data_IF_923007209590
#
_entry.id   IF_923007209590
#
_cell.length_a   1.000
_cell.length_b   1.000
_cell.length_c   1.000
_cell.angle_alpha   90.00
_cell.angle_beta   90.00
_cell.angle_gamma   90.00
#
_symmetry.space_group_name_H-M   'P 1'
#
loop_
_entity.id
_entity.type
_entity.pdbx_description
1 polymer ?
#
# COMPACT_ATOMS: atom_id res chain seq x y z
N UNK A 1 -9.80 34.02 -17.88
CA UNK A 1 -10.13 34.61 -16.91
C UNK A 1 -9.69 32.80 -15.76
N UNK A 2 -8.78 33.22 -15.05
CA UNK A 2 -8.14 32.25 -14.57
C UNK A 2 -8.17 32.31 -13.37
N UNK A 3 -8.28 31.34 -12.41
CA UNK A 3 -8.04 31.15 -11.08
C UNK A 3 -9.28 30.36 -10.35
N UNK A 4 -9.97 29.42 -10.72
CA UNK A 4 -10.64 28.61 -9.42
C UNK A 4 -9.76 28.09 -8.38
N UNK A 5 -10.33 28.36 -7.19
CA UNK A 5 -9.65 28.44 -6.18
C UNK A 5 -8.92 26.92 -6.11
N UNK A 6 -8.16 26.38 -6.07
CA UNK A 6 -7.71 25.01 -5.59
C UNK A 6 -8.22 24.75 -4.34
N UNK A 7 -8.72 24.01 -4.00
CA UNK A 7 -9.30 23.57 -2.36
C UNK A 7 -7.65 23.47 -1.81
N UNK A 8 -7.16 24.27 -0.75
CA UNK A 8 -5.86 23.28 -0.10
C UNK A 8 -6.45 21.76 0.49
N UNK A 9 -5.14 21.62 -0.45
CA UNK A 9 -4.63 20.43 0.10
C UNK A 9 -4.72 20.09 2.01
N UNK A 10 -5.40 19.87 2.64
CA UNK A 10 -5.30 19.65 3.91
C UNK A 10 -3.71 18.99 4.13
N UNK A 11 -3.07 19.69 3.89
CA UNK A 11 -1.50 19.41 4.65
C UNK A 11 -1.70 19.39 6.15
N UNK A 12 -2.21 18.37 6.60
CA UNK A 12 -2.24 17.83 8.09
C UNK A 12 -0.62 18.23 8.37
N UNK A 13 -0.60 19.10 9.52
CA UNK A 13 0.84 19.31 10.10
C UNK A 13 1.07 18.94 11.10
N UNK A 14 1.61 17.20 10.60
CA UNK A 14 2.31 16.47 11.41
C UNK A 14 3.45 17.17 11.88
N UNK A 15 3.81 17.10 12.77
CA UNK A 15 4.78 17.17 13.49
C UNK A 15 6.25 15.72 12.95
N UNK A 16 7.21 16.77 12.88
CA UNK A 16 8.24 15.61 12.22
C UNK A 16 8.11 14.27 13.11
N UNK A 17 8.06 13.36 12.57
CA UNK A 17 7.79 11.70 13.26
C UNK A 17 6.22 11.58 13.53
N UNK A 18 4.70 12.11 12.52
CA UNK A 18 3.70 11.73 12.79
C UNK A 18 3.64 10.70 11.69
N UNK A 19 4.37 10.44 10.76
CA UNK A 19 4.15 10.16 9.37
C UNK A 19 5.13 8.78 8.99
N UNK A 20 5.99 8.82 10.39
CA UNK A 20 7.01 7.70 10.17
C UNK A 20 6.37 6.63 10.71
N UNK A 21 6.39 5.00 9.62
CA UNK A 21 5.93 3.56 9.91
C UNK A 21 6.82 3.47 10.87
N UNK A 22 6.40 2.33 11.80
CA UNK A 22 6.11 1.76 12.48
C UNK A 22 7.81 0.44 12.02
N UNK A 23 8.37 0.96 12.87
CA UNK A 23 9.87 0.52 12.30
C UNK A 23 10.46 -1.08 13.17
N UNK A 24 9.50 -0.96 14.46
CA UNK A 24 9.76 -2.35 15.34
C UNK A 24 8.74 -3.70 15.00
N UNK A 25 7.54 -2.98 14.41
CA UNK A 25 6.55 -3.89 13.97
C UNK A 25 7.40 -5.44 12.76
N UNK A 26 7.48 -6.47 13.13
CA UNK A 26 7.45 -7.58 12.57
C UNK A 26 7.05 -7.97 10.90
N UNK A 27 7.84 -7.45 10.13
CA UNK A 27 7.44 -7.84 8.70
C UNK A 27 6.65 -9.30 8.52
N UNK A 28 6.49 -8.51 7.91
CA UNK A 28 5.37 -10.08 6.55
C UNK A 28 6.43 -10.02 5.37
N UNK A 29 6.16 -11.60 4.89
CA UNK A 29 6.43 -12.10 4.12
C UNK A 29 6.75 -11.34 2.74
N UNK A 30 5.39 -10.64 1.88
CA UNK A 30 5.47 -9.31 1.08
C UNK A 30 6.30 -8.30 1.00
N UNK A 31 7.00 -7.95 2.72
CA UNK A 31 7.60 -6.87 2.88
C UNK A 31 9.58 -6.77 2.21
N UNK A 32 9.81 -7.83 1.85
CA UNK A 32 10.65 -8.42 0.99
C UNK A 32 10.71 -8.34 -0.37
N UNK A 33 9.78 -7.98 -1.10
CA UNK A 33 9.68 -8.00 -2.51
C UNK A 33 9.57 -6.10 -2.74
N UNK A 34 10.02 -5.82 -3.97
CA UNK A 34 9.26 -4.47 -4.55
C UNK A 34 8.08 -4.56 -5.10
N UNK A 35 7.60 -3.18 -4.80
CA UNK A 35 5.57 -3.58 -5.07
C UNK A 35 5.24 -3.14 -7.29
N UNK A 36 6.40 -2.96 -7.43
CA UNK A 36 6.53 -3.09 -8.74
C UNK A 36 6.54 -4.84 -9.67
N UNK A 37 7.15 -6.03 -8.09
CA UNK A 37 7.36 -7.15 -8.54
C UNK A 37 6.30 -7.80 -8.26
N UNK A 38 5.30 -7.49 -7.21
CA UNK A 38 3.84 -7.93 -6.77
C UNK A 38 2.78 -7.92 -7.75
N UNK A 39 2.34 -8.97 -8.01
CA UNK A 39 1.10 -9.58 -9.13
C UNK A 39 -0.05 -9.62 -7.81
N UNK A 40 -1.47 -8.77 -8.22
CA UNK A 40 -2.35 -10.01 -8.13
C UNK A 40 -2.77 -10.44 -8.73
N UNK A 41 -3.01 -11.63 -8.68
CA UNK A 41 -3.33 -13.04 -9.49
C UNK A 41 -4.74 -13.42 -9.48
N UNK A 42 -5.62 -13.16 -8.17
CA UNK A 42 -6.74 -13.59 -7.71
C UNK A 42 -8.38 -12.79 -6.39
N UNK A 43 -8.86 -13.27 -6.23
CA UNK A 43 -9.33 -12.44 -5.24
C UNK A 43 -10.30 -14.00 -4.32
N UNK A 44 -10.12 -13.91 -3.54
CA UNK A 44 -11.08 -14.67 -2.48
C UNK A 44 -12.20 -13.92 -1.77
N UNK A 45 -13.35 -14.05 -1.64
CA UNK A 45 -14.20 -13.49 -0.32
C UNK A 45 -14.74 -15.03 0.41
N UNK A 46 -13.97 -15.39 1.91
CA UNK A 46 -14.24 -16.03 2.32
C UNK A 46 -14.50 -15.54 4.22
N UNK A 47 -15.61 -15.88 4.61
CA UNK A 47 -15.90 -15.94 6.09
C UNK A 47 -16.04 -14.31 6.57
N UNK A 48 -17.03 -13.62 5.67
CA UNK A 48 -17.55 -12.65 5.33
C UNK A 48 -15.62 -11.59 5.43
N UNK A 49 -14.69 -12.14 4.70
CA UNK A 49 -13.20 -11.26 4.63
C UNK A 49 -12.99 -11.03 2.73
N UNK A 50 -12.85 -10.03 2.68
CA UNK A 50 -12.02 -10.25 0.98
C UNK A 50 -10.38 -10.03 1.11
N UNK A 51 -9.90 -11.20 0.55
CA UNK A 51 -8.63 -11.87 0.55
C UNK A 51 -8.17 -11.08 -0.80
N UNK A 52 -7.33 -11.05 -1.37
CA UNK A 52 -6.56 -11.15 -2.45
C UNK A 52 -5.19 -11.99 -2.55
N UNK A 53 -4.78 -12.66 -3.92
CA UNK A 53 -4.01 -13.54 -4.15
C UNK A 53 -3.05 -12.75 -4.79
N UNK A 54 -1.37 -12.34 -4.00
CA UNK A 54 -0.35 -11.99 -4.26
C UNK A 54 0.37 -12.84 -4.84
N UNK A 55 0.87 -12.65 -6.58
CA UNK A 55 1.97 -13.64 -6.72
C UNK A 55 3.06 -12.68 -6.17
N UNK A 56 4.50 -13.09 -5.52
CA UNK A 56 5.86 -12.53 -5.51
C UNK A 56 6.52 -12.88 -6.78
N UNK A 57 8.22 -11.83 -6.54
CA UNK A 57 8.96 -12.59 -7.83
C UNK A 57 9.97 -13.87 -7.54
N UNK A 58 9.35 -14.66 -6.73
CA UNK A 58 9.82 -15.88 -6.00
C UNK A 58 8.85 -17.16 -6.64
N UNK A 59 7.75 -16.69 -7.49
CA UNK A 59 6.44 -17.59 -7.76
C UNK A 59 5.58 -18.03 -6.54
N UNK A 60 5.91 -18.08 -5.29
CA UNK A 60 5.01 -17.81 -4.24
C UNK A 60 3.76 -16.96 -4.49
N UNK A 61 2.64 -18.11 -4.08
CA UNK A 61 0.97 -17.02 -3.57
C UNK A 61 0.93 -16.61 -2.25
N UNK A 62 0.50 -15.42 -2.21
CA UNK A 62 0.42 -15.21 -0.52
C UNK A 62 -1.05 -14.74 -1.05
N UNK A 63 -2.01 -14.85 0.49
CA UNK A 63 -2.83 -14.53 1.08
C UNK A 63 -3.23 -12.78 1.42
N UNK A 64 -3.64 -12.11 1.28
CA UNK A 64 -3.65 -10.78 1.79
C UNK A 64 -4.80 -10.43 2.49
N UNK A 65 -5.16 -9.67 3.04
CA UNK A 65 -6.56 -8.36 3.14
C UNK A 65 -6.25 -7.31 3.71
N UNK A 66 -6.85 -6.02 3.77
CA UNK A 66 -6.87 -4.78 4.49
C UNK A 66 -6.16 -5.32 5.76
N UNK A 67 -5.44 -4.16 6.10
CA UNK A 67 -4.62 -4.35 7.02
C UNK A 67 -3.43 -4.63 6.98
N UNK A 68 -3.19 -6.00 6.42
CA UNK A 68 -1.70 -6.47 5.92
C UNK A 68 -0.77 -5.67 4.86
N UNK A 69 0.40 -5.43 5.07
CA UNK A 69 1.70 -5.05 5.24
C UNK A 69 2.42 -5.75 3.57
N UNK A 70 2.90 -4.77 2.74
CA UNK A 70 3.34 -5.37 1.42
C UNK A 70 4.44 -4.33 1.15
N UNK A 71 5.31 -5.01 -0.04
CA UNK A 71 6.42 -3.91 -0.30
C UNK A 71 7.27 -3.75 0.18
N UNK A 72 8.54 -3.22 -0.10
CA UNK A 72 9.65 -2.16 0.69
C UNK A 72 9.60 -0.77 1.33
N UNK A 73 8.21 -0.47 1.09
CA UNK A 73 7.84 0.58 1.46
C UNK A 73 6.92 0.70 2.19
N UNK A 74 6.72 -0.02 3.41
CA UNK A 74 5.80 -0.24 4.39
C UNK A 74 4.19 -0.15 3.69
N UNK A 75 4.08 -0.64 2.80
CA UNK A 75 2.48 -0.49 2.04
C UNK A 75 1.51 -1.48 2.85
N UNK A 76 0.66 -0.49 3.27
CA UNK A 76 -0.56 -0.94 4.10
C UNK A 76 -1.49 -1.19 3.34
N UNK A 77 -1.95 -2.39 2.95
CA UNK A 77 -3.12 -2.55 2.46
C UNK A 77 -4.45 -1.56 3.04
N UNK A 78 -5.38 -1.16 2.64
CA UNK A 78 -6.12 -0.06 2.71
C UNK A 78 -7.55 -0.53 2.37
N UNK A 79 -7.71 -1.54 1.00
CA UNK A 79 -8.87 -1.99 0.55
C UNK A 79 -8.40 -3.13 -0.11
N UNK A 80 -9.48 -4.01 -0.52
CA UNK A 80 -9.12 -5.54 -1.07
C UNK A 80 -10.49 -5.28 -2.33
N UNK A 81 -10.64 -5.64 -3.37
CA UNK A 81 -11.92 -5.98 -4.23
C UNK A 81 -11.59 -6.50 -4.77
N UNK A 82 -12.44 -7.17 -5.81
CA UNK A 82 -12.09 -8.04 -7.06
C UNK A 82 -11.52 -7.61 -7.98
N UNK A 83 -10.94 -6.67 -8.22
CA UNK A 83 -10.21 -6.34 -9.56
C UNK A 83 -9.09 -5.61 -9.05
N UNK A 84 -9.11 -4.90 -7.93
CA UNK A 84 -7.16 -4.45 -7.43
C UNK A 84 -7.52 -4.35 -5.53
N UNK A 85 -6.18 -4.36 -5.51
CA UNK A 85 -5.62 -3.91 -4.02
C UNK A 85 -5.28 -2.98 -3.90
N UNK A 86 -5.77 -1.35 -3.32
CA UNK A 86 -5.51 -0.26 -2.72
C UNK A 86 -4.74 -0.41 -1.63
N UNK A 87 -3.26 0.56 -1.70
CA UNK A 87 -1.89 0.31 -0.89
C UNK A 87 -1.61 1.84 -1.25
N UNK A 88 -1.48 2.05 0.59
CA UNK A 88 -0.64 2.99 0.90
C UNK A 88 0.38 3.28 1.40
N UNK A 89 1.50 3.19 0.79
CA UNK A 89 3.07 3.36 0.95
C UNK A 89 3.54 4.54 1.28
N UNK A 90 4.59 4.40 2.63
CA UNK A 90 5.49 5.92 2.84
C UNK A 90 6.82 6.01 2.20
N UNK A 91 7.43 6.95 1.79
CA UNK A 91 8.66 7.53 0.77
C UNK A 91 9.18 8.41 1.41
N UNK A 92 10.19 8.23 2.57
CA UNK A 92 11.03 9.38 2.47
C UNK A 92 11.15 9.77 1.73
N UNK A 93 11.61 11.38 1.68
CA UNK A 93 11.99 12.25 0.52
C UNK A 93 13.24 13.14 1.04
N UNK A 94 14.43 13.45 0.23
CA UNK A 94 15.66 13.86 0.27
C UNK A 94 16.09 14.36 1.54
N UNK A 95 14.91 15.44 1.94
CA UNK A 95 15.28 16.16 3.51
C UNK A 95 15.00 15.46 4.84
N UNK A 96 14.75 14.13 4.28
CA UNK A 96 13.62 13.10 5.44
C UNK A 96 12.58 13.08 6.29
N UNK A 97 11.75 13.96 5.23
CA UNK A 97 10.05 14.41 5.58
C UNK A 97 9.55 12.81 5.37
N UNK A 98 8.58 11.82 5.76
CA UNK A 98 7.88 10.89 5.44
C UNK A 98 6.71 11.39 4.85
N UNK A 99 6.03 10.83 3.67
CA UNK A 99 4.74 11.28 2.69
C UNK A 99 4.36 10.27 2.39
N UNK A 100 2.98 10.00 2.30
CA UNK A 100 1.90 8.82 1.96
C UNK A 100 1.71 8.60 0.46
N UNK A 101 2.19 7.72 0.02
CA UNK A 101 1.87 7.65 -1.42
C UNK A 101 0.70 6.69 -1.83
N UNK A 102 -0.31 6.78 -2.72
CA UNK A 102 -1.72 5.65 -3.19
C UNK A 102 -0.83 4.92 -4.22
N UNK A 103 -1.07 3.63 -4.34
CA UNK A 103 -1.00 3.04 -5.38
C UNK A 103 -2.08 2.20 -5.20
N UNK A 104 -2.03 1.30 -6.35
CA UNK A 104 -2.99 -0.28 -6.51
C UNK A 104 -2.38 -0.87 -7.28
N UNK A 105 -2.49 -2.23 -7.27
CA UNK A 105 -2.53 -3.31 -7.89
C UNK A 105 -3.41 -4.52 -8.26
N UNK A 106 -3.45 -4.13 -10.04
CA UNK A 106 -4.84 -4.39 -10.47
C UNK A 106 -4.62 -6.25 -10.81
N UNK A 107 -5.99 -6.63 -10.45
CA UNK A 107 -5.84 -8.41 -11.27
C UNK A 107 -5.20 -8.15 -12.57
N UNK A 108 -4.16 -8.95 -12.69
CA UNK A 108 -3.86 -9.41 -13.91
C UNK A 108 -4.87 -10.27 -15.02
N UNK A 109 -5.26 -9.41 -16.14
CA UNK A 109 -5.94 -10.50 -16.81
C UNK A 109 -5.49 -11.84 -17.67
#
# INVERSE_FOLDING_TARGET
>A
DPFKPRKPDLRSGGRAGANQPDLDRHKEALEEFPLEGLSMVGYLYQNKVAHAVIRAPDGKLHRVKAGNYIGLNFGLIKEVTDTEVIIKEVAQDSAGDWSDRMNSLKLIE
#
